data_IF_089251827853
#
_entry.id   IF_089251827853
#
_cell.length_a   1.000
_cell.length_b   1.000
_cell.length_c   1.000
_cell.angle_alpha   90.00
_cell.angle_beta   90.00
_cell.angle_gamma   90.00
#
_symmetry.space_group_name_H-M   'P 1'
#
loop_
_entity.id
_entity.type
_entity.pdbx_description
1 polymer ?
#
# COMPACT_ATOMS: atom_id res chain seq x y z
N UNK A 1 12.58 -14.86 8.07
CA UNK A 1 11.84 -15.47 7.67
C UNK A 1 11.34 -17.29 8.07
N UNK A 2 10.40 -17.66 8.50
CA UNK A 2 10.14 -18.97 8.99
C UNK A 2 9.10 -19.54 8.34
N UNK A 3 9.27 -20.83 7.82
CA UNK A 3 8.41 -21.18 6.98
C UNK A 3 7.00 -20.95 7.64
N UNK A 4 6.54 -20.68 8.52
CA UNK A 4 5.16 -20.93 9.39
C UNK A 4 4.63 -18.93 8.83
N UNK A 5 6.02 -18.26 8.68
CA UNK A 5 5.21 -16.90 8.88
C UNK A 5 4.46 -16.59 7.02
N UNK A 6 5.38 -17.30 6.01
CA UNK A 6 5.33 -17.70 4.59
C UNK A 6 3.83 -17.67 4.29
N UNK A 7 3.26 -18.63 5.22
CA UNK A 7 1.93 -19.50 4.79
C UNK A 7 1.12 -18.58 5.39
N UNK A 8 1.48 -17.30 6.13
CA UNK A 8 0.27 -16.75 6.82
C UNK A 8 0.65 -15.55 5.46
N UNK A 9 1.72 -15.15 5.19
CA UNK A 9 1.74 -13.90 4.60
C UNK A 9 1.50 -14.16 2.85
N UNK A 10 1.32 -15.37 2.56
CA UNK A 10 0.31 -15.13 1.66
C UNK A 10 -1.28 -15.55 1.69
N UNK A 11 -1.73 -15.80 2.55
CA UNK A 11 -3.53 -15.83 2.82
C UNK A 11 -4.12 -14.73 3.40
N UNK A 12 -3.83 -13.54 3.63
CA UNK A 12 -3.91 -12.54 3.77
C UNK A 12 -4.04 -11.42 2.67
N UNK A 13 -4.62 -10.63 2.30
CA UNK A 13 -4.72 -9.61 1.49
C UNK A 13 -5.44 -8.27 2.50
N UNK A 14 -5.36 -6.88 2.14
CA UNK A 14 -5.52 -5.61 3.10
C UNK A 14 -5.76 -5.31 1.79
N UNK A 15 -7.67 -4.81 1.55
CA UNK A 15 -8.08 -3.27 0.86
C UNK A 15 -7.93 -2.20 1.48
N UNK A 16 -7.04 -0.94 1.12
CA UNK A 16 -7.19 0.09 1.59
C UNK A 16 -7.83 0.68 0.49
N UNK A 17 -8.24 2.27 1.26
CA UNK A 17 -8.99 3.20 -0.13
C UNK A 17 -8.35 4.22 0.16
N UNK A 18 -7.87 4.18 -1.52
CA UNK A 18 -7.16 5.57 -2.56
C UNK A 18 -7.56 6.98 -2.14
N UNK A 19 -6.87 7.94 -2.13
CA UNK A 19 -7.03 9.16 -1.63
C UNK A 19 -6.34 10.24 -2.43
N UNK A 20 -6.67 10.16 -3.71
CA UNK A 20 -5.49 11.50 -4.13
C UNK A 20 -4.93 12.61 -3.88
N UNK A 21 -3.66 12.81 -3.85
CA UNK A 21 -3.16 14.07 -3.41
C UNK A 21 -2.50 14.95 -4.46
N UNK A 22 -1.59 16.04 -4.28
CA UNK A 22 -1.02 16.39 -4.96
C UNK A 22 0.32 16.02 -5.09
N UNK A 23 1.19 16.22 -6.33
CA UNK A 23 2.65 15.50 -6.41
C UNK A 23 3.22 14.14 -6.04
N UNK A 24 2.09 13.60 -7.18
CA UNK A 24 2.19 11.87 -7.11
C UNK A 24 2.16 11.06 -5.46
N UNK A 25 2.26 11.55 -4.54
CA UNK A 25 1.84 11.47 -2.98
C UNK A 25 0.09 10.72 -3.02
N UNK A 26 0.54 8.98 -2.86
CA UNK A 26 -0.85 9.08 -2.34
C UNK A 26 -1.30 8.57 -1.00
N UNK A 27 -2.19 9.35 -0.56
CA UNK A 27 -2.63 8.97 1.37
C UNK A 27 -3.57 7.51 0.81
N UNK A 28 -3.37 6.61 1.47
CA UNK A 28 -3.81 5.47 2.03
C UNK A 28 -4.75 5.73 3.09
N UNK A 29 -5.92 4.62 3.83
CA UNK A 29 -6.54 5.26 4.76
C UNK A 29 -5.83 4.19 5.71
N UNK A 30 -4.93 3.54 5.56
CA UNK A 30 -4.20 2.60 6.42
C UNK A 30 -2.61 2.61 6.32
N UNK A 31 -1.66 2.03 6.76
CA UNK A 31 -0.34 2.31 7.19
C UNK A 31 0.46 1.61 7.86
N UNK A 32 1.24 1.89 8.50
CA UNK A 32 2.76 1.24 8.77
C UNK A 32 2.21 1.22 10.48
N UNK A 33 1.08 2.40 11.20
CA UNK A 33 0.46 2.17 12.09
C UNK A 33 -0.64 1.49 12.47
N UNK A 34 -0.85 0.52 11.10
CA UNK A 34 -2.11 -0.10 11.03
C UNK A 34 -1.74 -1.84 10.53
N UNK A 35 -2.38 -1.88 9.37
CA UNK A 35 -2.11 -3.41 8.94
C UNK A 35 -0.56 -3.97 7.61
N UNK A 36 -0.31 -2.79 7.77
CA UNK A 36 0.68 -2.27 6.97
C UNK A 36 2.10 -2.07 7.63
N UNK A 37 2.00 -2.95 8.62
CA UNK A 37 3.12 -2.69 9.60
C UNK A 37 4.65 -2.75 8.94
N UNK A 38 4.87 -3.65 8.02
CA UNK A 38 6.18 -4.55 7.50
C UNK A 38 6.43 -3.40 6.54
N UNK A 39 5.45 -2.33 6.55
CA UNK A 39 6.14 -1.48 4.97
C UNK A 39 7.02 -0.52 5.71
N UNK A 40 6.72 -0.34 7.22
CA UNK A 40 7.92 0.45 8.01
C UNK A 40 9.68 0.15 7.73
N UNK A 41 9.47 -1.16 7.36
CA UNK A 41 10.57 -1.84 7.40
C UNK A 41 11.36 -1.16 5.60
N UNK A 42 12.74 -0.83 5.63
CA UNK A 42 13.67 -0.45 4.37
C UNK A 42 13.57 -1.83 3.53
N UNK A 43 13.26 -1.74 2.00
CA UNK A 43 13.46 -2.52 1.10
C UNK A 43 11.85 -3.85 1.06
N UNK A 44 10.67 -3.32 1.68
CA UNK A 44 9.70 -3.83 1.63
C UNK A 44 8.80 -3.26 0.34
N UNK A 45 8.09 -4.41 -0.54
CA UNK A 45 7.15 -3.34 -1.55
C UNK A 45 6.12 -4.51 -1.25
N UNK A 46 5.21 -4.04 -1.13
CA UNK A 46 3.99 -4.77 -1.02
C UNK A 46 3.81 -5.16 -2.59
N UNK A 47 2.99 -6.82 -2.91
CA UNK A 47 2.24 -6.71 -4.31
C UNK A 47 0.76 -5.77 -4.48
N UNK A 48 0.54 -5.18 -4.52
CA UNK A 48 -0.42 -4.24 -5.09
C UNK A 48 -1.51 -4.15 -6.27
N UNK A 49 -2.42 -4.18 -6.56
CA UNK A 49 -3.09 -4.08 -7.45
C UNK A 49 -4.58 -3.05 -7.11
N UNK A 50 -4.47 -2.43 -8.13
CA UNK A 50 -6.00 -1.37 -8.49
C UNK A 50 -7.25 -2.18 -8.53
N UNK A 51 -8.06 -1.98 -7.68
CA UNK A 51 -9.35 -2.69 -7.64
C UNK A 51 -10.06 -1.49 -8.06
N UNK A 52 -10.87 -1.51 -9.57
CA UNK A 52 -11.60 -0.23 -10.13
C UNK A 52 -13.09 -1.12 -10.21
N UNK A 53 -14.01 0.27 -10.29
CA UNK A 53 -15.31 -0.19 -10.13
C UNK A 53 -15.47 0.30 -11.45
N UNK A 54 -15.48 -0.63 -12.82
CA UNK A 54 -15.27 -0.54 -14.23
C UNK A 54 -14.84 0.80 -14.56
N UNK A 55 -13.70 1.99 -13.99
CA UNK A 55 -13.55 3.58 -14.24
C UNK A 55 -12.58 2.54 -15.74
N UNK A 56 -12.67 3.75 -16.59
CA UNK A 56 -11.29 3.80 -17.41
C UNK A 56 -10.19 4.28 -16.59
N UNK A 57 -8.78 3.06 -16.87
CA UNK A 57 -7.78 3.74 -16.12
C UNK A 57 -6.96 4.28 -17.25
N UNK A 58 -6.14 5.17 -16.82
CA UNK A 58 -5.33 5.29 -17.61
C UNK A 58 -4.14 4.79 -18.44
N UNK A 59 -3.64 4.64 -19.46
CA UNK A 59 -2.76 3.42 -19.69
C UNK A 59 -1.08 4.05 -19.58
N UNK A 60 -1.06 5.25 -19.11
CA UNK A 60 0.26 5.96 -18.68
C UNK A 60 0.26 5.51 -17.64
N UNK A 61 1.42 4.78 -17.29
CA UNK A 61 2.15 4.19 -15.83
C UNK A 61 2.60 5.73 -15.54
N UNK A 62 2.55 6.01 -14.16
CA UNK A 62 3.38 7.26 -13.21
C UNK A 62 3.55 6.75 -12.24
N UNK A 63 5.31 6.88 -11.37
CA UNK A 63 5.46 6.55 -9.88
C UNK A 63 4.40 6.89 -9.33
N UNK A 64 4.66 6.46 -8.34
CA UNK A 64 3.85 6.32 -6.97
C UNK A 64 4.17 5.90 -5.71
N UNK A 65 4.10 6.77 -4.73
CA UNK A 65 4.07 6.25 -3.37
C UNK A 65 3.30 6.16 -2.53
N UNK A 66 2.66 5.41 -1.78
CA UNK A 66 1.66 5.14 -0.33
C UNK A 66 2.48 5.99 0.75
N UNK A 67 1.17 6.80 1.01
CA UNK A 67 1.38 7.88 2.37
C UNK A 67 0.51 6.85 3.09
N UNK A 68 0.84 6.34 4.20
CA UNK A 68 -0.53 6.07 5.49
C UNK A 68 -0.90 7.26 6.36
N UNK A 69 -2.25 7.23 6.82
CA UNK A 69 -2.89 8.02 7.59
C UNK A 69 -1.63 9.58 8.45
N UNK A 70 -1.22 8.81 8.60
CA UNK A 70 -0.11 9.25 10.11
C UNK A 70 0.56 10.82 9.93
N UNK A 71 0.84 11.82 10.68
CA UNK A 71 2.05 12.63 10.46
C UNK A 71 3.36 11.73 10.53
N UNK A 72 3.68 10.69 10.99
CA UNK A 72 5.09 10.03 10.73
C UNK A 72 5.40 10.11 9.54
N UNK A 73 6.59 10.60 9.44
CA UNK A 73 7.47 10.52 8.52
C UNK A 73 7.77 9.23 7.77
N UNK A 74 7.76 7.91 8.65
CA UNK A 74 7.96 6.57 8.78
C UNK A 74 6.36 5.63 8.04
N UNK A 75 5.43 6.62 7.90
CA UNK A 75 4.07 5.94 7.81
C UNK A 75 3.67 6.46 6.41
#
# INVERSE_FOLDING_TARGET
MNLEELFFAESGSTIVRFNPKKKAKTLINDGTYGSLFDAGFPNIVYPSKLITDRKIISKKLTSFDFYGPTCDSMD
#
